data_IF_547506759121
#
_entry.id   IF_547506759121
#
_cell.length_a   1.000
_cell.length_b   1.000
_cell.length_c   1.000
_cell.angle_alpha   90.00
_cell.angle_beta   90.00
_cell.angle_gamma   90.00
#
_symmetry.space_group_name_H-M   'P 1'
#
loop_
_entity.id
_entity.type
_entity.pdbx_description
1 polymer ?
#
# COMPACT_ATOMS: atom_id res chain seq x y z
N UNK A 1 -7.41 6.83 -19.09
CA UNK A 1 -6.18 6.43 -19.60
C UNK A 1 -4.94 6.41 -18.63
N UNK A 2 -4.67 5.44 -18.01
CA UNK A 2 -3.93 5.53 -16.56
C UNK A 2 -2.19 5.55 -17.18
N UNK A 3 -1.69 6.27 -17.29
CA UNK A 3 -0.44 6.45 -17.30
C UNK A 3 0.09 6.12 -16.46
N UNK A 4 0.65 4.48 -16.20
CA UNK A 4 1.29 3.60 -15.61
C UNK A 4 3.15 4.25 -15.27
N UNK A 5 3.08 5.10 -14.42
CA UNK A 5 4.31 6.09 -13.86
C UNK A 5 4.67 5.03 -13.11
N UNK A 6 5.93 4.13 -13.71
CA UNK A 6 6.42 3.22 -13.01
C UNK A 6 7.95 4.51 -12.28
N UNK A 7 8.62 3.60 -11.11
CA UNK A 7 9.35 4.10 -10.65
C UNK A 7 10.40 2.98 -10.19
N UNK A 8 11.87 2.90 -10.84
CA UNK A 8 13.07 1.99 -10.29
C UNK A 8 12.88 1.49 -9.14
N UNK A 9 12.89 0.19 -8.82
CA UNK A 9 13.32 -0.01 -7.30
C UNK A 9 14.25 0.56 -6.59
N UNK A 10 15.48 0.19 -7.57
CA UNK A 10 16.88 0.98 -7.38
C UNK A 10 17.31 2.41 -6.71
N UNK A 11 16.27 3.19 -7.59
CA UNK A 11 16.10 4.70 -7.66
C UNK A 11 15.29 5.00 -5.82
N UNK A 12 14.29 3.57 -5.41
CA UNK A 12 13.20 4.26 -4.79
C UNK A 12 14.35 3.78 -3.32
N UNK A 13 14.93 2.21 -3.39
CA UNK A 13 15.72 1.92 -2.20
C UNK A 13 16.74 3.13 -1.95
N UNK A 14 17.25 3.63 -2.82
CA UNK A 14 18.34 4.29 -2.70
C UNK A 14 17.91 6.29 -2.43
N UNK A 15 16.72 6.41 -2.30
CA UNK A 15 16.09 7.38 -1.57
C UNK A 15 15.54 7.46 -0.28
N UNK A 16 14.85 5.81 -0.02
CA UNK A 16 14.31 5.98 0.98
C UNK A 16 15.47 5.26 2.03
N UNK A 17 16.41 4.59 1.67
CA UNK A 17 17.89 4.33 2.03
C UNK A 17 17.10 2.66 2.95
N UNK A 18 16.29 2.29 2.18
CA UNK A 18 16.01 0.85 2.22
C UNK A 18 16.28 -0.21 1.28
N UNK A 19 17.11 -1.13 2.23
CA UNK A 19 17.27 -2.57 1.58
C UNK A 19 16.47 -3.00 0.10
N UNK A 20 17.12 -3.39 -0.98
CA UNK A 20 15.97 -4.05 -1.84
C UNK A 20 15.54 -5.36 -1.42
N UNK A 21 16.16 -6.11 -0.57
CA UNK A 21 15.49 -7.21 -0.03
C UNK A 21 14.27 -6.60 0.77
N UNK A 22 13.77 -5.41 1.40
CA UNK A 22 12.78 -5.50 2.11
C UNK A 22 11.78 -5.49 1.03
N UNK A 23 11.76 -4.76 -0.04
CA UNK A 23 10.76 -4.96 -1.45
C UNK A 23 10.43 -5.99 -2.05
N UNK A 24 11.36 -7.05 -1.96
CA UNK A 24 11.43 -8.57 -2.23
C UNK A 24 10.18 -9.41 -1.37
N UNK A 25 11.12 -8.86 0.12
CA UNK A 25 10.05 -9.23 0.96
C UNK A 25 8.18 -9.12 0.92
N UNK A 26 8.35 -7.84 0.70
CA UNK A 26 6.82 -7.01 0.59
C UNK A 26 6.56 -7.45 -0.14
N UNK A 27 6.80 -8.00 -1.84
CA UNK A 27 6.43 -8.79 -2.86
C UNK A 27 5.90 -9.99 -3.25
N UNK A 28 6.73 -11.04 -1.93
CA UNK A 28 6.53 -12.16 -1.19
C UNK A 28 5.33 -12.28 -0.27
N UNK A 29 4.75 -11.09 0.09
CA UNK A 29 3.51 -10.87 1.26
C UNK A 29 2.45 -10.26 0.39
N UNK A 30 2.16 -10.33 -1.10
CA UNK A 30 1.76 -9.46 -1.94
C UNK A 30 1.17 -8.19 -1.56
N UNK A 31 2.24 -7.54 -0.82
CA UNK A 31 1.63 -6.17 -0.08
C UNK A 31 1.77 -5.26 -1.05
N UNK A 32 3.33 -5.59 -2.36
CA UNK A 32 3.18 -4.85 -3.52
C UNK A 32 3.38 -5.48 -4.63
N UNK A 33 3.17 -4.54 -5.75
CA UNK A 33 3.40 -4.91 -7.49
C UNK A 33 4.73 -5.17 -7.68
N UNK A 34 5.47 -5.67 -8.22
CA UNK A 34 6.94 -5.03 -9.04
C UNK A 34 6.31 -5.78 -10.68
N UNK A 35 6.56 -5.00 -11.51
CA UNK A 35 6.65 -5.15 -13.28
C UNK A 35 7.72 -5.06 -13.27
N UNK A 36 8.11 -6.07 -14.72
CA UNK A 36 9.88 -5.98 -15.11
C UNK A 36 9.46 -5.53 -16.22
N UNK A 37 10.34 -4.51 -16.45
CA UNK A 37 10.86 -3.94 -18.36
C UNK A 37 11.87 -3.85 -18.23
N UNK A 38 12.97 -3.74 -19.44
CA UNK A 38 13.95 -3.79 -19.74
C UNK A 38 15.39 -5.02 -18.46
N UNK A 39 15.11 -5.56 -18.37
CA UNK A 39 15.71 -6.35 -17.11
C UNK A 39 15.59 -6.03 -15.78
N UNK A 40 15.08 -4.89 -15.80
CA UNK A 40 14.58 -4.24 -14.46
C UNK A 40 13.77 -3.87 -13.63
N UNK A 41 13.61 -4.03 -12.66
CA UNK A 41 11.94 -3.86 -11.38
C UNK A 41 12.02 -2.56 -11.19
N UNK A 42 10.65 -2.77 -11.14
CA UNK A 42 9.67 -1.32 -11.08
C UNK A 42 8.45 -1.60 -10.40
N UNK A 43 8.62 -0.62 -9.50
CA UNK A 43 7.12 -0.18 -8.99
C UNK A 43 5.99 0.44 -9.24
N UNK A 44 5.09 0.23 -9.03
CA UNK A 44 4.01 1.40 -9.66
C UNK A 44 3.86 2.61 -8.81
N UNK A 45 3.77 3.79 -9.00
CA UNK A 45 3.21 5.18 -8.29
C UNK A 45 1.92 5.23 -7.44
N UNK A 46 0.87 4.64 -7.67
CA UNK A 46 0.04 4.12 -7.27
C UNK A 46 0.21 3.56 -5.97
N UNK A 47 1.14 2.48 -5.47
CA UNK A 47 1.62 2.22 -4.39
C UNK A 47 2.63 2.72 -3.81
N UNK A 48 3.23 3.30 -4.30
CA UNK A 48 4.36 4.10 -3.58
C UNK A 48 4.13 5.23 -1.99
N UNK A 49 2.72 5.36 -1.35
CA UNK A 49 2.18 5.66 -0.47
C UNK A 49 1.95 4.42 0.39
N UNK A 50 1.75 3.50 -0.39
CA UNK A 50 1.80 2.23 1.12
C UNK A 50 2.67 1.80 1.27
N UNK A 51 4.05 1.48 -0.12
CA UNK A 51 5.11 0.98 0.86
C UNK A 51 5.71 2.16 1.76
N UNK A 52 5.92 3.35 1.65
CA UNK A 52 6.37 4.35 2.25
C UNK A 52 5.72 3.69 4.06
N UNK A 53 4.12 3.93 4.28
CA UNK A 53 3.81 3.63 5.77
C UNK A 53 4.28 2.53 6.01
N UNK A 54 4.21 0.86 5.20
CA UNK A 54 5.12 -0.31 5.59
C UNK A 54 6.34 0.03 5.90
N UNK A 55 7.26 0.84 5.24
CA UNK A 55 8.61 1.44 5.73
C UNK A 55 8.67 1.87 6.98
N UNK A 56 7.65 3.28 7.15
CA UNK A 56 7.78 3.68 9.18
C UNK A 56 7.02 2.36 9.77
N UNK A 57 6.19 1.83 9.14
CA UNK A 57 6.19 0.80 10.31
C UNK A 57 7.26 -0.65 10.56
N UNK A 58 8.02 -0.32 9.51
CA UNK A 58 9.12 -1.86 10.29
C UNK A 58 10.34 -0.88 10.90
N UNK A 59 10.89 0.42 9.96
CA UNK A 59 11.82 1.17 10.40
C UNK A 59 11.78 2.04 11.91
N UNK A 60 10.64 2.58 11.49
CA UNK A 60 9.94 3.96 13.04
C UNK A 60 9.84 2.81 14.28
N UNK A 61 8.81 2.07 13.75
CA UNK A 61 8.20 1.10 15.06
C UNK A 61 8.51 -0.37 15.21
N UNK A 62 9.17 -0.38 14.43
CA UNK A 62 9.79 -2.21 14.59
C UNK A 62 9.18 -3.02 14.48
N UNK A 63 8.24 -2.63 13.42
CA UNK A 63 7.21 -3.84 13.53
C UNK A 63 7.47 -5.28 12.14
N UNK A 64 8.01 -6.59 12.28
CA UNK A 64 8.11 -7.19 11.46
C UNK A 64 7.12 -7.78 10.21
N UNK A 65 7.65 -7.90 9.11
CA UNK A 65 7.02 -8.22 8.24
C UNK A 65 5.31 -8.91 8.06
N UNK A 66 5.32 -10.26 8.87
CA UNK A 66 4.06 -10.47 9.27
C UNK A 66 3.10 -9.43 10.32
N UNK A 67 3.83 -8.77 11.05
CA UNK A 67 3.24 -7.59 12.25
C UNK A 67 2.60 -6.55 10.65
N UNK A 68 3.35 -6.39 9.56
CA UNK A 68 3.16 -5.28 8.96
C UNK A 68 2.06 -6.22 7.76
N UNK A 69 1.62 -7.32 7.44
CA UNK A 69 0.75 -7.67 6.64
C UNK A 69 -0.46 -7.73 7.37
N UNK A 70 -0.68 -8.19 8.65
CA UNK A 70 -1.66 -8.60 9.45
C UNK A 70 -2.58 -6.99 10.09
N UNK A 71 -1.19 -6.05 9.79
CA UNK A 71 -2.03 -4.49 9.94
C UNK A 71 -2.35 -3.93 8.71
N UNK A 72 -2.08 -4.18 8.05
CA UNK A 72 -2.34 -3.84 6.30
C UNK A 72 -3.41 -4.56 6.31
N UNK A 73 -3.74 -5.66 6.49
CA UNK A 73 -5.36 -6.44 5.99
C UNK A 73 -6.38 -5.52 7.33
N UNK A 74 -6.09 -5.56 8.32
CA UNK A 74 -6.84 -5.14 9.55
C UNK A 74 -6.74 -3.67 8.70
N UNK A 75 -6.37 -2.90 8.58
CA UNK A 75 -6.69 -1.36 8.16
C UNK A 75 -7.18 -1.56 6.61
N UNK A 76 -7.24 -2.50 5.16
CA UNK A 76 -8.33 -2.89 4.76
C UNK A 76 -9.72 -2.98 5.16
N UNK A 77 -10.10 -3.76 6.10
CA UNK A 77 -10.93 -3.93 6.57
C UNK A 77 -12.04 -2.73 7.22
N UNK A 78 -11.30 -2.16 7.56
CA UNK A 78 -11.68 -0.96 8.57
C UNK A 78 -12.14 0.14 7.57
N UNK A 79 -11.00 0.45 6.48
CA UNK A 79 -11.70 1.26 5.38
C UNK A 79 -12.85 0.76 4.54
N UNK A 80 -13.46 -0.72 4.63
CA UNK A 80 -14.02 -1.20 3.88
C UNK A 80 -15.45 -0.54 4.75
N UNK A 81 -15.37 -1.15 5.98
CA UNK A 81 -16.55 -0.98 7.18
C UNK A 81 -16.63 0.84 6.94
N UNK A 82 -15.73 1.07 7.06
CA UNK A 82 -16.20 2.82 7.21
C UNK A 82 -16.88 3.05 5.59
N UNK A 83 -16.33 3.00 4.76
CA UNK A 83 -17.07 3.01 3.17
C UNK A 83 -18.55 2.50 3.44
N UNK A 84 -18.75 0.94 4.16
CA UNK A 84 -20.11 0.81 4.28
C UNK A 84 -20.88 1.89 5.41
N UNK A 85 -20.41 1.91 6.52
CA UNK A 85 -21.13 3.17 7.31
C UNK A 85 -21.67 4.46 6.62
N UNK A 86 -20.98 4.73 6.17
CA UNK A 86 -20.98 6.26 5.17
C UNK A 86 -22.13 6.07 4.04
N UNK A 87 -22.04 4.99 3.46
CA UNK A 87 -22.71 4.70 2.37
C UNK A 87 -24.08 4.42 2.97
N UNK A 88 -24.55 3.57 4.05
CA UNK A 88 -25.69 3.36 5.03
C UNK A 88 -26.19 4.87 5.39
N UNK A 89 -24.79 5.74 6.40
CA UNK A 89 -25.67 6.96 6.83
C UNK A 89 -26.52 8.07 5.44
N UNK A 90 -25.70 7.84 4.45
CA UNK A 90 -26.38 8.72 3.27
C UNK A 90 -27.36 7.98 3.19
N UNK A 91 -27.77 6.93 3.05
CA UNK A 91 -29.13 6.58 2.62
C UNK A 91 -30.13 6.56 3.48
N UNK A 92 -29.46 6.23 4.70
CA UNK A 92 -30.68 6.97 5.73
C UNK A 92 -30.86 8.91 6.04
N UNK A 93 -30.38 9.31 5.71
CA UNK A 93 -30.11 10.88 5.34
C UNK A 93 -31.42 11.32 4.10
N UNK A 94 -30.65 10.07 3.15
CA UNK A 94 -31.56 10.41 1.84
C UNK A 94 -33.28 9.63 2.05
N UNK A 95 -33.70 8.86 3.05
CA UNK A 95 -35.10 8.42 2.94
C UNK A 95 -35.60 9.89 4.43
N UNK A 96 -34.73 10.40 5.69
CA UNK A 96 -35.30 11.14 6.23
C UNK A 96 -35.68 12.56 6.23
N UNK A 97 -34.92 12.97 4.63
CA UNK A 97 -34.92 14.63 4.26
C UNK A 97 -36.32 14.59 2.81
N UNK A 98 -37.40 13.15 2.55
CA UNK A 98 -38.37 13.06 2.50
C UNK A 98 -39.71 13.36 3.41
#
# INVERSE_FOLDING_TARGET
MDTTHLISIQQFCTHYKVPEAFIDALYEYDLVQITITDNDNFLQTNQLNDVEKMIRLHYDLHINLEGIDAIYNLLKQVEYLQLENRTLKNKLNSYEDF
#
